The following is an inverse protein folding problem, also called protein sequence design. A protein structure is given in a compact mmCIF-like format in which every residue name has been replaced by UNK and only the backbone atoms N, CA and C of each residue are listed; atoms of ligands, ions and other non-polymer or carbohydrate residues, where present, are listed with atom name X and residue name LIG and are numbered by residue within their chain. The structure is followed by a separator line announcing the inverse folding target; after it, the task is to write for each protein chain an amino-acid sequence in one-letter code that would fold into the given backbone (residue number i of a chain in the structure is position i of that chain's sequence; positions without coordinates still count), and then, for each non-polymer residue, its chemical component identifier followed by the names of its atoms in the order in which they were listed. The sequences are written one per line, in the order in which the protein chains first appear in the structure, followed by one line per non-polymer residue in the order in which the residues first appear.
data_IF_807402792527
#
_entry.id   IF_807402792527
#
_cell.length_a   1.000
_cell.length_b   1.000
_cell.length_c   1.000
_cell.angle_alpha   90.00
_cell.angle_beta   90.00
_cell.angle_gamma   90.00
#
_symmetry.space_group_name_H-M   'P 1'
#
loop_
_entity.id
_entity.type
_entity.pdbx_description
1 polymer ?
#
# COMPACT_ATOMS: atom_id res chain seq x y z
N UNK A 1 -24.56 21.82 -2.20
CA UNK A 1 -23.51 21.12 -3.42
C UNK A 1 -22.82 20.67 -3.54
N UNK A 2 -22.95 19.37 -3.48
CA UNK A 2 -22.56 17.91 -4.01
C UNK A 2 -21.04 18.01 -4.78
N UNK A 3 -19.92 18.68 -4.36
CA UNK A 3 -18.70 17.75 -5.28
C UNK A 3 -18.79 16.48 -5.90
N UNK A 4 -19.28 16.44 -6.69
CA UNK A 4 -19.17 14.85 -7.65
C UNK A 4 -17.76 14.71 -7.51
N UNK A 5 -16.81 14.22 -6.58
CA UNK A 5 -15.29 14.10 -6.84
C UNK A 5 -15.61 12.79 -8.00
N UNK A 6 -14.86 13.17 -8.79
CA UNK A 6 -14.42 12.23 -10.08
C UNK A 6 -13.72 11.17 -9.20
N UNK A 7 -13.77 10.16 -8.78
CA UNK A 7 -13.36 9.23 -8.51
C UNK A 7 -12.42 8.48 -9.03
N UNK A 8 -10.94 8.59 -8.71
CA UNK A 8 -9.95 8.41 -10.11
C UNK A 8 -9.49 6.90 -10.01
N UNK A 9 -9.54 6.07 -11.46
CA UNK A 9 -9.22 4.84 -11.17
C UNK A 9 -7.41 4.49 -10.19
N UNK A 10 -7.92 3.68 -9.59
CA UNK A 10 -6.75 2.84 -8.68
C UNK A 10 -5.59 3.18 -9.57
N UNK A 11 -5.06 2.51 -11.19
CA UNK A 11 -4.37 2.29 -11.97
C UNK A 11 -3.68 3.63 -11.97
N UNK A 12 -4.46 4.77 -12.11
CA UNK A 12 -3.51 6.19 -12.39
C UNK A 12 -2.92 6.86 -11.19
N UNK A 13 -3.67 6.43 -9.79
CA UNK A 13 -3.09 7.05 -8.34
C UNK A 13 -1.96 6.17 -8.20
N UNK A 14 -1.80 4.94 -8.40
CA UNK A 14 -0.38 4.03 -8.33
C UNK A 14 0.78 4.72 -9.24
N UNK A 15 0.06 4.91 -10.37
CA UNK A 15 1.61 5.81 -10.93
C UNK A 15 1.82 6.38 -10.55
N UNK A 16 0.68 7.64 -10.03
CA UNK A 16 0.77 9.55 -9.71
C UNK A 16 2.31 8.93 -8.20
N UNK A 17 1.46 7.80 -7.60
CA UNK A 17 2.19 7.47 -6.20
C UNK A 17 3.89 6.78 -6.48
N UNK A 18 3.78 5.58 -7.60
CA UNK A 18 5.17 5.58 -8.18
C UNK A 18 5.88 6.62 -8.58
N UNK A 19 5.52 7.14 -9.63
CA UNK A 19 6.25 8.83 -9.79
C UNK A 19 6.91 9.69 -8.71
N UNK A 20 6.24 9.57 -7.82
CA UNK A 20 6.42 10.16 -6.40
C UNK A 20 7.42 9.67 -5.75
N UNK A 21 8.36 8.83 -6.09
CA UNK A 21 9.17 7.81 -5.18
C UNK A 21 10.27 7.86 -6.46
N UNK A 22 10.11 8.44 -7.88
CA UNK A 22 11.09 8.06 -9.18
C UNK A 22 12.34 8.77 -8.61
N UNK A 23 13.42 7.75 -8.90
CA UNK A 23 14.59 7.74 -9.32
C UNK A 23 15.61 9.27 -9.69
N UNK A 24 16.28 10.15 -9.72
CA UNK A 24 17.23 10.10 -8.45
C UNK A 24 16.49 10.47 -6.86
N UNK A 25 16.65 9.47 -6.13
CA UNK A 25 17.15 10.33 -4.84
C UNK A 25 17.84 10.94 -4.25
N UNK A 26 17.17 11.76 -3.42
CA UNK A 26 18.54 12.79 -2.93
C UNK A 26 19.19 12.08 -1.71
N UNK A 27 20.46 11.96 -1.15
CA UNK A 27 21.46 11.55 -0.57
C UNK A 27 20.64 11.39 1.23
N UNK A 28 19.62 12.61 1.31
CA UNK A 28 19.43 12.36 2.72
C UNK A 28 18.01 11.85 2.95
N UNK A 29 17.47 11.35 1.59
CA UNK A 29 16.27 10.35 1.78
C UNK A 29 16.50 9.14 2.30
N UNK A 30 16.11 8.45 3.37
CA UNK A 30 15.95 7.21 3.54
C UNK A 30 14.80 6.35 3.18
N UNK A 31 13.73 6.96 3.02
CA UNK A 31 12.11 6.73 2.69
C UNK A 31 12.37 6.28 0.90
N UNK A 32 12.41 6.66 0.10
CA UNK A 32 12.21 6.57 -1.70
C UNK A 32 13.05 5.77 -1.74
N UNK A 33 14.07 5.71 -1.94
CA UNK A 33 14.87 4.54 -2.08
C UNK A 33 14.44 3.15 -1.63
N UNK A 34 13.45 2.97 -0.26
CA UNK A 34 13.02 1.34 0.12
C UNK A 34 11.93 1.49 -0.51
N UNK A 35 10.97 2.99 -0.41
CA UNK A 35 9.72 2.99 -0.86
C UNK A 35 9.25 2.70 -2.27
N UNK A 36 10.29 3.30 -3.18
CA UNK A 36 10.31 2.88 -5.25
C UNK A 36 9.96 1.41 -5.38
N UNK A 37 11.06 0.51 -4.93
CA UNK A 37 10.67 -1.03 -5.35
C UNK A 37 9.35 -1.64 -4.59
N UNK A 38 9.18 -1.14 -3.38
CA UNK A 38 7.93 -1.34 -2.68
C UNK A 38 6.83 -1.10 -3.67
N UNK A 39 6.81 0.20 -4.06
CA UNK A 39 5.36 0.64 -5.00
C UNK A 39 5.53 -0.10 -6.51
N UNK A 40 6.59 -0.38 -7.07
CA UNK A 40 6.87 -0.79 -8.30
C UNK A 40 6.41 -2.45 -8.05
N UNK A 41 6.54 -2.88 -6.96
CA UNK A 41 6.15 -4.04 -6.74
C UNK A 41 4.64 -4.42 -6.47
N UNK A 42 4.38 -3.94 -5.55
CA UNK A 42 2.85 -3.31 -4.99
C UNK A 42 2.29 -2.97 -6.42
N UNK A 43 2.22 -2.62 -7.07
CA UNK A 43 1.51 -2.11 -8.45
C UNK A 43 1.38 -3.31 -9.65
N UNK A 44 2.66 -4.21 -9.72
CA UNK A 44 1.98 -5.29 -10.26
C UNK A 44 2.00 -6.41 -9.72
N UNK A 45 1.35 -6.40 -8.33
CA UNK A 45 0.18 -7.14 -8.31
C UNK A 45 -1.12 -6.79 -8.56
N UNK A 46 -2.12 -7.86 -8.81
CA UNK A 46 -3.03 -7.48 -9.58
C UNK A 46 -4.20 -6.92 -8.40
N UNK A 47 -4.00 -7.84 -6.99
CA UNK A 47 -4.98 -7.21 -6.21
C UNK A 47 -4.50 -6.40 -5.49
N UNK A 48 -3.14 -5.41 -5.64
CA UNK A 48 -3.57 -4.50 -4.82
C UNK A 48 -3.49 -3.08 -6.12
N UNK A 49 -3.34 -3.74 -7.47
CA UNK A 49 -3.48 -2.75 -7.86
C UNK A 49 -4.97 -2.50 -8.45
N UNK A 50 -5.81 -3.23 -7.76
CA UNK A 50 -7.41 -3.09 -7.62
C UNK A 50 -7.88 -2.53 -6.83
N UNK A 51 -6.62 -1.78 -5.49
CA UNK A 51 -7.22 -1.07 -4.56
C UNK A 51 -6.57 0.05 -4.67
N UNK A 52 -6.80 1.22 -3.83
CA UNK A 52 -6.48 2.54 -3.93
C UNK A 52 -5.23 2.21 -3.12
N UNK A 53 -3.80 2.70 -3.67
CA UNK A 53 -2.46 3.13 -2.13
C UNK A 53 -2.87 4.43 -1.98
N UNK A 54 -2.12 4.19 -0.98
CA UNK A 54 -2.24 4.67 0.27
C UNK A 54 -0.72 4.92 0.88
N UNK A 55 0.05 6.32 1.31
CA UNK A 55 1.04 6.62 2.27
C UNK A 55 1.25 6.94 3.14
N UNK A 56 1.56 6.80 4.21
CA UNK A 56 1.83 7.46 5.33
C UNK A 56 3.29 7.27 6.05
N UNK A 57 4.32 8.52 5.97
CA UNK A 57 5.71 8.54 5.95
C UNK A 57 6.47 7.20 5.56
N UNK A 58 7.24 6.05 5.79
CA UNK A 58 7.53 4.76 5.12
C UNK A 58 6.90 3.84 4.65
N UNK A 59 5.29 4.11 5.28
CA UNK A 59 4.53 3.28 5.12
C UNK A 59 3.43 3.33 3.78
N UNK A 60 3.59 1.87 3.08
CA UNK A 60 2.35 1.63 1.97
C UNK A 60 1.13 0.98 2.69
N UNK A 61 0.31 1.65 1.90
CA UNK A 61 -1.32 1.09 2.62
C UNK A 61 -2.01 1.00 1.39
N UNK A 62 -2.76 0.18 1.63
CA UNK A 62 -4.22 -0.38 0.08
C UNK A 62 -5.46 -0.03 1.31
N UNK A 63 -6.61 0.90 0.26
CA UNK A 63 -8.24 0.67 0.82
C UNK A 63 -9.05 0.15 -0.83
N UNK A 64 -9.95 -0.13 0.06
CA UNK A 64 -11.04 -0.21 -1.28
C UNK A 64 -12.09 0.77 -1.76
N UNK A 65 -11.30 2.24 -0.89
CA UNK A 65 -12.13 3.26 -1.02
C UNK A 65 -10.94 4.55 -1.57
N UNK A 66 -11.09 5.46 -2.20
CA UNK A 66 -10.32 6.51 -2.47
C UNK A 66 -10.64 7.88 -1.41
N UNK A 67 -11.78 7.15 -0.67
CA UNK A 67 -12.05 8.52 0.28
C UNK A 67 -11.41 8.44 1.58
N UNK A 68 -10.34 9.24 1.73
CA UNK A 68 -9.69 9.45 3.21
C UNK A 68 -10.06 9.49 4.34
N UNK A 69 -11.55 9.23 4.69
CA UNK A 69 -12.48 9.75 5.81
C UNK A 69 -12.66 8.33 6.11
N UNK A 70 -12.68 7.34 5.27
CA UNK A 70 -13.17 5.58 5.47
C UNK A 70 -11.85 5.30 5.92
N UNK A 71 -10.41 5.80 5.95
CA UNK A 71 -9.45 5.42 5.80
C UNK A 71 -9.09 4.84 7.55
N UNK A 72 -9.84 5.42 8.12
CA UNK A 72 -9.85 5.47 9.92
C UNK A 72 -10.47 4.22 10.30
N UNK A 73 -11.04 3.24 8.96
CA UNK A 73 -11.90 2.36 9.28
C UNK A 73 -11.43 1.18 8.49
N UNK A 74 -9.89 1.44 8.03
CA UNK A 74 -9.41 -0.19 6.64
C UNK A 74 -8.63 -0.60 7.74
N UNK A 75 -9.03 -1.87 7.46
CA UNK A 75 -8.58 -3.06 8.05
C UNK A 75 -7.31 -3.64 7.69
N UNK A 76 -7.23 -3.67 6.18
CA UNK A 76 -5.55 -4.02 5.93
C UNK A 76 -4.52 -3.78 6.14
N UNK A 77 -3.65 -4.48 6.27
CA UNK A 77 -2.17 -4.35 6.89
C UNK A 77 -1.66 -3.33 5.99
N UNK A 78 -0.68 -2.69 6.41
CA UNK A 78 0.30 -1.84 5.92
C UNK A 78 2.10 -2.55 5.47
N UNK A 79 2.64 -2.29 4.77
CA UNK A 79 4.29 -1.90 4.74
C UNK A 79 5.38 -1.18 5.39
N UNK A 80 5.67 -1.16 6.37
CA UNK A 80 6.64 -0.06 6.71
C UNK A 80 7.97 -0.58 6.04
N UNK A 81 8.51 0.38 5.49
CA UNK A 81 9.60 0.36 4.51
C UNK A 81 11.01 0.99 5.34
N UNK A 82 12.03 0.44 5.21
CA UNK A 82 13.06 1.51 6.00
C UNK A 82 14.12 0.98 5.30
N UNK A 83 15.54 1.56 5.08
CA UNK A 83 16.73 1.34 4.43
C UNK A 83 17.42 -0.13 4.63
N UNK A 84 17.29 -0.89 5.33
CA UNK A 84 17.27 -2.31 5.71
C UNK A 84 16.11 -3.43 5.02
N UNK A 85 15.01 -3.01 4.77
CA UNK A 85 14.03 -3.61 4.75
C UNK A 85 12.92 -3.38 4.96
N UNK A 86 11.29 -4.21 4.60
CA UNK A 86 9.96 -3.96 5.05
C UNK A 86 9.85 -5.09 6.29
N UNK A 87 8.91 -4.78 7.24
CA UNK A 87 7.64 -4.86 8.03
C UNK A 87 6.06 -4.52 7.20
N UNK A 88 5.66 -5.68 7.23
CA UNK A 88 4.18 -6.13 7.29
C UNK A 88 3.34 -5.88 8.50
N UNK A 89 2.91 -5.02 9.02
CA UNK A 89 2.07 -4.60 10.19
C UNK A 89 0.75 -4.79 9.98
N UNK A 90 0.47 -5.42 10.96
CA UNK A 90 -0.75 -6.03 10.76
C UNK A 90 -2.22 -4.45 11.08
N UNK A 91 -1.90 -4.26 11.71
CA UNK A 91 -3.00 -2.87 11.86
C UNK A 91 -1.65 -1.77 11.76
N UNK A 92 -2.21 -1.13 10.89
CA UNK A 92 -1.46 0.57 10.23
C UNK A 92 -1.74 1.30 10.85
N UNK A 93 -2.52 1.58 12.37
CA UNK A 93 -3.16 2.47 13.09
C UNK A 93 -3.19 1.82 14.69
N UNK A 94 -1.49 1.91 15.22
CA UNK A 94 -1.75 1.30 16.87
C UNK A 94 -0.47 0.34 17.04
N UNK A 95 -0.22 0.07 18.26
CA UNK A 95 0.56 -1.19 18.84
C UNK A 95 0.78 -2.36 17.72
N UNK A 96 0.63 -2.10 16.64
CA UNK A 96 0.44 -3.72 15.18
C UNK A 96 1.43 -4.01 15.23
N UNK A 97 1.59 -5.27 15.78
CA UNK A 97 2.05 -6.76 15.61
C UNK A 97 2.49 -6.97 14.17
N UNK A 98 3.98 -6.69 14.34
CA UNK A 98 4.52 -7.14 13.28
C UNK A 98 4.41 -8.73 12.97
N UNK A 99 4.12 -8.87 11.94
CA UNK A 99 3.47 -10.14 10.82
C UNK A 99 4.91 -10.91 10.13
N UNK A 100 5.33 -10.29 9.09
CA UNK A 100 6.56 -10.82 8.59
C UNK A 100 7.61 -9.08 8.71
N UNK A 101 9.02 -9.75 8.55
CA UNK A 101 9.90 -8.69 8.38
C UNK A 101 10.86 -9.37 6.88
N UNK A 102 11.17 -8.66 6.10
CA UNK A 102 11.98 -9.22 5.08
C UNK A 102 12.47 -8.10 4.19
N UNK A 103 13.61 -8.35 3.93
CA UNK A 103 14.14 -7.86 2.86
C UNK A 103 14.13 -7.16 1.49
N UNK A 104 13.30 -7.93 0.78
CA UNK A 104 12.55 -8.66 -0.43
C UNK A 104 11.01 -8.24 -0.41
N UNK A 105 11.11 -6.86 -1.68
CA UNK A 105 9.77 -5.79 -1.42
C UNK A 105 8.83 -7.32 -2.32
N UNK A 106 8.96 -7.67 -3.08
CA UNK A 106 7.56 -8.72 -3.76
C UNK A 106 7.68 -9.58 -2.27
N UNK A 107 8.44 -10.19 -1.52
CA UNK A 107 7.58 -10.95 -0.22
C UNK A 107 6.82 -9.98 0.37
N UNK A 108 7.22 -8.97 1.00
CA UNK A 108 6.45 -8.28 1.61
C UNK A 108 4.76 -7.55 0.66
N UNK A 109 5.11 -7.48 -0.79
CA UNK A 109 3.82 -7.35 -1.42
C UNK A 109 2.97 -8.52 -1.29
N UNK A 110 3.86 -9.51 -1.94
CA UNK A 110 2.87 -11.27 -1.82
C UNK A 110 2.03 -11.34 -0.41
N UNK A 111 2.33 -11.40 0.59
CA UNK A 111 2.13 -11.47 2.22
C UNK A 111 1.23 -10.33 1.91
N UNK A 112 0.60 -9.18 1.69
CA UNK A 112 -0.13 -7.92 1.78
C UNK A 112 -0.91 -8.42 0.95
N UNK A 113 -0.82 -9.22 -0.64
CA UNK A 113 -1.84 -9.27 -1.27
C UNK A 113 -2.65 -10.80 -0.88
N UNK A 114 -2.05 -11.46 -0.21
CA UNK A 114 -2.80 -12.80 0.68
C UNK A 114 -3.39 -11.88 1.34
N UNK A 115 -3.31 -11.39 2.43
CA UNK A 115 -3.91 -11.11 3.60
C UNK A 115 -5.44 -10.50 2.94
N UNK A 116 -5.27 -9.67 2.07
CA UNK A 116 -5.96 -8.76 0.99
C UNK A 116 -7.00 -9.67 0.66
N UNK A 117 -6.87 -10.58 -0.05
CA UNK A 117 -7.18 -11.68 -0.95
C UNK A 117 -8.35 -12.32 0.15
N UNK A 118 -7.89 -12.96 1.13
CA UNK A 118 -8.26 -13.84 2.05
C UNK A 118 -9.66 -12.49 3.07
N UNK A 119 -9.32 -11.16 3.13
CA UNK A 119 -10.45 -10.34 3.74
C UNK A 119 -11.50 -9.77 2.73
N UNK A 120 -11.37 -10.30 1.54
CA UNK A 120 -12.22 -10.28 0.42
C UNK A 120 -13.00 -10.89 0.82
N UNK A 121 -14.35 -10.52 0.87
CA UNK A 121 -15.55 -11.59 0.95
C UNK A 121 -15.90 -12.27 -0.66
N UNK A 122 -15.63 -13.40 -0.52
CA UNK A 122 -15.93 -14.03 -1.86
C UNK A 122 -17.26 -13.95 -2.29
N UNK A 123 -17.38 -13.18 -3.48
CA UNK A 123 -18.84 -12.55 -4.12
C UNK A 123 -18.88 -14.18 -5.02
N UNK A 124 -19.73 -15.38 -4.28
CA UNK A 124 -19.42 -16.69 -4.79
C UNK A 124 -20.70 -17.15 -3.87
N UNK A 125 -22.10 -16.87 -4.55
CA UNK A 125 -23.15 -17.10 -4.20
C UNK A 125 -24.11 -16.39 -3.85
N UNK A 126 -24.90 -15.30 -4.40
CA UNK A 126 -26.31 -15.85 -4.85
C UNK A 126 -26.86 -15.48 -6.21
#
# INVERSE_FOLDING_TARGET
MSTEGVSREPGVVWEELLDSYRPPHREDDWVAPAMWPLVQAAMLDPVLRSKYPWTSMNQLQVSSSDDWEDFGSETFPGIAAWSGGYSLVAHPWGEGRIVLETTAPGEAVAFLAAVVREQMPDRGTE
#
